data_IF_222299482924
#
_entry.id   IF_222299482924
#
_cell.length_a   1.000
_cell.length_b   1.000
_cell.length_c   1.000
_cell.angle_alpha   90.00
_cell.angle_beta   90.00
_cell.angle_gamma   90.00
#
_symmetry.space_group_name_H-M   'P 1'
#
loop_
_entity.id
_entity.type
_entity.pdbx_description
1 polymer ?
#
# COMPACT_ATOMS: atom_id res chain seq x y z
N UNK A 1 -7.87 31.88 9.59
CA UNK A 1 -7.90 30.88 8.67
C UNK A 1 -7.15 29.52 9.20
N UNK A 2 -7.48 28.35 9.38
CA UNK A 2 -6.70 27.37 10.35
C UNK A 2 -6.30 26.65 9.38
N UNK A 3 -5.51 26.19 9.00
CA UNK A 3 -4.72 24.95 8.89
C UNK A 3 -4.95 23.96 9.49
N UNK A 4 -6.04 22.75 9.16
CA UNK A 4 -6.33 21.88 9.83
C UNK A 4 -5.69 20.30 9.30
N UNK A 5 -5.34 19.34 10.23
CA UNK A 5 -4.98 18.43 9.55
C UNK A 5 -5.75 17.43 9.86
N UNK A 6 -6.27 17.14 8.50
CA UNK A 6 -7.18 15.84 8.42
C UNK A 6 -6.47 14.14 7.87
N UNK A 7 -7.20 13.06 8.61
CA UNK A 7 -6.82 12.17 8.30
C UNK A 7 -7.06 11.87 6.97
N UNK A 8 -6.84 10.60 6.12
CA UNK A 8 -6.51 9.88 4.80
C UNK A 8 -5.96 8.60 4.93
N UNK A 9 -7.56 7.90 4.38
CA UNK A 9 -6.92 6.94 3.80
C UNK A 9 -6.15 7.12 1.97
N UNK A 10 -4.61 6.41 1.77
CA UNK A 10 -4.36 7.08 0.14
C UNK A 10 -4.06 5.36 -0.17
N UNK A 11 -4.42 5.26 -1.29
CA UNK A 11 -4.70 3.72 -1.87
C UNK A 11 -4.41 3.80 -3.12
N UNK A 12 -3.95 3.07 -4.10
CA UNK A 12 -3.62 2.52 -5.59
C UNK A 12 -4.29 1.10 -5.49
N UNK A 13 -4.58 0.95 -6.84
CA UNK A 13 -5.19 0.02 -7.52
C UNK A 13 -4.27 -0.68 -9.18
N UNK A 14 -4.99 -1.35 -8.96
CA UNK A 14 -4.01 -2.03 -10.94
C UNK A 14 -4.98 -2.06 -11.59
N UNK A 15 -4.53 -0.43 -11.89
CA UNK A 15 -5.20 -0.32 -13.35
C UNK A 15 -3.90 0.40 -14.29
N UNK A 16 -3.95 0.25 -15.52
CA UNK A 16 -2.62 0.88 -16.31
C UNK A 16 -2.73 2.20 -15.96
N UNK A 17 -3.40 3.03 -16.02
CA UNK A 17 -3.82 5.16 -15.50
C UNK A 17 -3.68 4.71 -14.19
N UNK A 18 -3.61 4.13 -13.20
CA UNK A 18 -4.29 4.34 -11.74
C UNK A 18 -3.37 4.95 -11.47
N UNK A 19 -3.54 6.40 -10.85
CA UNK A 19 -3.44 6.86 -9.63
C UNK A 19 -3.48 7.01 -8.56
N UNK A 20 -2.39 7.47 -6.96
CA UNK A 20 -3.32 7.43 -5.90
C UNK A 20 -4.33 7.94 -5.19
N UNK A 21 -5.30 7.56 -5.03
CA UNK A 21 -6.66 8.02 -4.61
C UNK A 21 -6.43 7.95 -2.94
N UNK A 22 -7.50 9.28 -2.54
CA UNK A 22 -7.09 9.44 -1.28
C UNK A 22 -9.01 9.60 -0.94
N UNK A 23 -9.30 9.32 0.44
CA UNK A 23 -10.14 9.37 0.86
C UNK A 23 -10.18 10.02 2.46
N UNK A 24 -10.77 11.08 2.51
CA UNK A 24 -10.89 11.61 3.84
C UNK A 24 -11.42 10.31 5.29
N UNK A 25 -11.06 10.56 6.17
CA UNK A 25 -11.46 9.17 7.61
C UNK A 25 -12.20 10.25 8.39
N UNK A 26 -13.59 9.81 8.25
CA UNK A 26 -14.26 10.29 9.65
C UNK A 26 -13.65 10.33 10.95
N UNK A 27 -12.42 9.00 11.03
CA UNK A 27 -11.86 9.01 12.32
C UNK A 27 -10.38 9.37 12.18
N UNK A 28 -10.36 10.52 13.17
CA UNK A 28 -9.03 10.88 13.93
C UNK A 28 -7.69 10.19 13.89
N UNK A 29 -7.95 9.29 14.65
CA UNK A 29 -7.24 8.17 15.50
C UNK A 29 -6.40 7.26 14.27
N UNK A 30 -5.86 7.46 13.57
CA UNK A 30 -5.20 6.46 12.63
C UNK A 30 -4.36 5.70 13.53
N UNK A 31 -3.82 5.61 14.73
CA UNK A 31 -2.96 4.59 15.27
C UNK A 31 -4.32 3.49 15.76
N UNK A 32 -5.44 3.75 16.36
CA UNK A 32 -6.50 2.88 16.28
C UNK A 32 -6.56 2.26 15.03
N UNK A 33 -7.22 2.82 14.06
CA UNK A 33 -7.15 1.89 12.64
C UNK A 33 -6.21 0.99 12.25
N UNK A 34 -5.03 1.33 12.39
CA UNK A 34 -4.18 0.55 12.20
C UNK A 34 -3.46 -0.98 12.89
N UNK A 35 -4.06 -0.20 14.23
CA UNK A 35 -3.60 -1.42 15.26
C UNK A 35 -5.09 -2.87 14.98
N UNK A 36 -6.87 -1.98 14.86
CA UNK A 36 -7.37 -3.22 14.18
C UNK A 36 -7.08 -3.61 13.11
N UNK A 37 -6.53 -3.17 12.10
CA UNK A 37 -5.79 -3.74 10.94
C UNK A 37 -4.90 -5.03 11.07
N UNK A 38 -3.86 -4.71 12.13
CA UNK A 38 -2.95 -5.80 12.52
C UNK A 38 -3.84 -6.73 13.66
N UNK A 39 -4.66 -6.62 13.89
CA UNK A 39 -5.68 -7.68 15.11
C UNK A 39 -6.21 -8.33 13.68
N UNK A 40 -6.57 -8.13 12.61
CA UNK A 40 -6.90 -9.00 11.58
C UNK A 40 -8.49 -8.57 11.02
N UNK A 41 -9.02 -7.34 11.04
CA UNK A 41 -10.07 -6.97 10.50
C UNK A 41 -9.77 -6.92 9.55
N UNK A 42 -11.05 -6.76 8.94
CA UNK A 42 -11.44 -6.41 7.48
C UNK A 42 -11.44 -4.68 7.25
N UNK A 43 -10.41 -4.86 6.02
CA UNK A 43 -10.23 -3.11 5.62
C UNK A 43 -11.72 -2.47 5.03
N UNK A 44 -12.67 -2.75 4.51
CA UNK A 44 -13.57 -2.21 4.30
C UNK A 44 -14.56 -2.04 6.02
N UNK A 45 -14.49 -2.46 6.67
CA UNK A 45 -14.94 -2.19 8.22
C UNK A 45 -13.99 -1.47 9.29
N UNK A 46 -12.80 -1.17 8.78
CA UNK A 46 -11.91 -0.39 9.29
C UNK A 46 -12.62 1.10 8.43
N UNK A 47 -12.03 1.24 7.50
CA UNK A 47 -12.51 2.04 6.82
C UNK A 47 -13.67 2.24 5.73
N UNK A 48 -14.83 2.57 6.29
CA UNK A 48 -15.72 2.19 5.89
C UNK A 48 -15.94 3.03 4.63
N UNK A 49 -15.04 4.31 4.87
CA UNK A 49 -15.52 4.97 3.64
C UNK A 49 -14.47 4.43 1.97
N UNK A 50 -14.20 3.49 2.03
CA UNK A 50 -13.40 2.41 1.48
C UNK A 50 -14.39 2.02 0.52
N UNK A 51 -15.14 2.00 -0.31
CA UNK A 51 -16.24 1.90 -1.36
C UNK A 51 -16.03 0.06 -1.81
N UNK A 52 -16.08 -0.87 -1.12
CA UNK A 52 -15.57 -2.42 -2.01
C UNK A 52 -15.52 -2.59 -3.21
N UNK A 53 -17.09 -1.81 -3.66
CA UNK A 53 -17.49 -1.77 -4.94
C UNK A 53 -16.16 -1.26 -5.56
N UNK A 54 -15.28 -0.52 -5.48
CA UNK A 54 -14.22 0.17 -6.02
C UNK A 54 -13.01 -1.16 -6.70
N UNK A 55 -12.70 -2.19 -5.85
CA UNK A 55 -11.77 -3.24 -6.02
C UNK A 55 -12.71 -4.44 -6.91
N UNK A 56 -14.14 -4.26 -7.34
CA UNK A 56 -14.68 -5.04 -7.51
C UNK A 56 -14.14 -5.77 -9.50
N UNK A 57 -13.59 -4.37 -9.94
CA UNK A 57 -12.83 -4.12 -10.83
C UNK A 57 -11.20 -4.36 -10.88
N UNK A 58 -10.80 -3.76 -10.22
CA UNK A 58 -9.47 -3.25 -10.12
C UNK A 58 -9.16 -3.51 -8.81
N UNK A 59 -8.20 -4.73 -8.19
CA UNK A 59 -7.90 -5.44 -6.73
C UNK A 59 -6.53 -4.38 -6.01
N UNK A 60 -6.71 -3.82 -5.00
CA UNK A 60 -5.91 -3.39 -4.10
C UNK A 60 -4.52 -3.07 -4.65
N UNK A 61 -3.62 -2.19 -4.58
CA UNK A 61 -2.16 -2.36 -5.16
C UNK A 61 -1.60 -2.37 -4.01
N UNK A 62 -1.58 -1.04 -3.13
CA UNK A 62 -1.27 -0.30 -2.04
C UNK A 62 -2.16 0.39 -1.54
N UNK A 63 -2.31 0.35 0.21
CA UNK A 63 -2.67 1.62 0.94
C UNK A 63 -2.03 2.05 2.08
N UNK A 64 -2.04 3.36 2.46
CA UNK A 64 -1.50 3.76 3.71
C UNK A 64 -2.30 4.63 4.37
N UNK A 65 -2.21 4.79 5.22
CA UNK A 65 -2.83 6.24 6.29
C UNK A 65 -1.69 7.23 6.58
N UNK A 66 -2.50 8.79 5.59
CA UNK A 66 -1.92 9.57 5.64
C UNK A 66 -2.45 10.69 7.00
N UNK A 67 -1.84 11.73 7.34
CA UNK A 67 -2.13 13.17 7.79
C UNK A 67 -2.29 14.50 7.00
N UNK A 68 -3.11 15.31 6.37
CA UNK A 68 -2.86 15.71 5.38
C UNK A 68 -3.07 17.36 6.00
N UNK A 69 -2.77 18.63 5.88
CA UNK A 69 -2.43 19.71 6.08
C UNK A 69 -4.06 20.61 5.04
N UNK A 70 -5.16 20.99 5.49
CA UNK A 70 -6.28 21.23 4.49
C UNK A 70 -6.76 22.62 5.45
N UNK A 71 -7.23 23.55 3.99
CA UNK A 71 -7.72 24.68 4.34
C UNK A 71 -8.97 24.85 3.54
N UNK A 72 -10.02 25.35 4.51
CA UNK A 72 -11.09 25.57 3.78
C UNK A 72 -11.08 27.31 3.36
N UNK A 73 -11.50 27.51 2.46
CA UNK A 73 -11.81 29.17 2.03
C UNK A 73 -13.03 28.94 1.16
N UNK A 74 -14.26 29.90 1.74
CA UNK A 74 -15.67 29.91 1.13
C UNK A 74 -15.61 28.52 0.74
N UNK A 75 -15.84 27.53 1.39
CA UNK A 75 -16.56 26.58 1.20
C UNK A 75 -15.70 25.71 0.06
N UNK A 76 -14.61 26.08 -0.69
CA UNK A 76 -13.68 25.13 -1.13
C UNK A 76 -12.12 24.59 -0.47
N UNK A 77 -12.25 23.23 -0.60
CA UNK A 77 -11.22 22.89 -0.19
C UNK A 77 -9.73 22.74 -0.77
N UNK A 78 -8.82 23.07 -0.07
CA UNK A 78 -7.71 22.94 -0.67
C UNK A 78 -6.92 22.10 0.24
N UNK A 79 -6.24 21.63 -0.68
CA UNK A 79 -5.17 20.63 0.26
C UNK A 79 -3.56 20.68 -0.04
N UNK A 80 -2.85 20.66 0.59
CA UNK A 80 -1.32 20.67 0.37
C UNK A 80 -1.00 19.65 -0.54
N UNK A 81 -0.53 19.81 -1.67
CA UNK A 81 0.56 18.42 -2.21
C UNK A 81 2.02 18.16 -1.70
N UNK A 82 2.69 19.38 -1.36
CA UNK A 82 3.45 19.23 -0.44
C UNK A 82 3.25 18.91 1.08
N UNK A 83 4.19 17.32 1.77
CA UNK A 83 4.32 17.46 3.41
C UNK A 83 3.06 16.36 3.52
N UNK A 84 2.73 15.35 2.60
CA UNK A 84 2.11 14.11 3.37
C UNK A 84 3.06 13.50 3.95
N UNK A 85 2.53 12.97 4.99
CA UNK A 85 3.41 12.29 6.09
C UNK A 85 2.70 10.67 6.16
N UNK A 86 2.82 9.78 5.49
CA UNK A 86 2.77 8.78 5.46
C UNK A 86 2.51 8.03 7.47
N UNK A 87 1.19 7.63 7.78
CA UNK A 87 1.56 7.64 8.92
C UNK A 87 1.31 5.83 9.72
N UNK A 88 2.45 4.98 10.50
CA UNK A 88 2.34 3.35 10.37
C UNK A 88 2.60 2.94 9.62
N UNK A 89 2.48 1.88 8.58
CA UNK A 89 2.81 0.81 7.91
C UNK A 89 2.32 1.03 6.87
N UNK A 90 2.52 0.57 5.14
CA UNK A 90 2.23 0.11 4.15
C UNK A 90 1.17 -0.92 4.36
N UNK A 91 0.34 -0.67 3.78
CA UNK A 91 -0.33 -2.18 3.59
C UNK A 91 -0.39 -2.62 2.13
N UNK A 92 -0.06 -4.06 2.00
CA UNK A 92 -0.01 -4.36 1.51
C UNK A 92 -1.18 -5.93 1.00
N UNK A 93 -1.79 -5.74 -0.04
CA UNK A 93 -2.79 -7.54 -0.13
C UNK A 93 -1.64 -8.62 -0.06
N UNK A 94 -2.03 -9.35 0.00
CA UNK A 94 -1.21 -10.65 0.05
C UNK A 94 -0.72 -11.16 -0.84
N UNK A 95 -1.42 -11.23 -2.28
CA UNK A 95 -0.91 -11.57 -3.56
C UNK A 95 -0.02 -10.34 -4.40
N UNK A 96 0.39 -9.14 -3.29
CA UNK A 96 1.74 -8.61 -4.07
C UNK A 96 3.01 -9.36 -3.57
N UNK A 97 3.00 -10.40 -2.41
CA UNK A 97 3.97 -10.82 -1.90
C UNK A 97 4.28 -11.99 -2.86
N UNK A 98 5.66 -11.94 -3.13
CA UNK A 98 6.16 -12.92 -3.60
C UNK A 98 6.92 -13.75 -3.13
N UNK A 99 7.41 -14.67 -2.89
CA UNK A 99 8.13 -16.01 -2.03
C UNK A 99 9.84 -16.10 -2.70
N UNK A 100 10.62 -16.05 -1.65
CA UNK A 100 12.27 -16.10 -2.21
C UNK A 100 12.19 -17.58 -3.48
N UNK A 101 11.36 -18.36 -2.86
CA UNK A 101 11.45 -19.78 -3.92
C UNK A 101 11.01 -19.64 -5.20
N UNK A 102 10.29 -18.51 -5.65
CA UNK A 102 8.95 -17.79 -6.43
C UNK A 102 10.24 -17.17 -7.51
N UNK A 103 10.83 -16.47 -7.00
CA UNK A 103 11.68 -15.35 -7.12
C UNK A 103 12.76 -16.55 -8.05
N UNK A 104 13.57 -17.50 -7.27
CA UNK A 104 14.62 -18.76 -7.70
C UNK A 104 13.96 -19.13 -8.83
N UNK A 105 13.04 -19.83 -8.96
CA UNK A 105 11.95 -20.67 -10.39
C UNK A 105 11.77 -19.59 -11.51
N UNK A 106 11.71 -18.35 -11.39
CA UNK A 106 11.65 -17.12 -12.24
C UNK A 106 13.14 -16.78 -12.59
N UNK A 107 14.39 -16.62 -11.97
CA UNK A 107 15.35 -16.59 -12.30
C UNK A 107 15.90 -17.94 -13.02
N UNK A 108 15.70 -18.95 -12.80
CA UNK A 108 15.44 -20.57 -13.86
C UNK A 108 15.07 -19.95 -14.89
N UNK A 109 14.12 -20.15 -14.72
CA UNK A 109 13.08 -20.21 -16.24
C UNK A 109 12.66 -19.01 -17.15
N UNK A 110 13.02 -17.85 -16.25
CA UNK A 110 13.07 -16.28 -17.12
C UNK A 110 13.87 -16.36 -18.36
N UNK A 111 13.92 -15.65 -19.72
CA UNK A 111 15.14 -15.20 -20.53
C UNK A 111 15.53 -14.02 -20.47
N UNK A 112 16.83 -14.12 -20.71
CA UNK A 112 17.56 -12.24 -21.23
C UNK A 112 17.51 -11.37 -19.94
N UNK A 113 17.15 -10.37 -20.31
CA UNK A 113 16.48 -9.34 -19.69
C UNK A 113 15.92 -9.79 -18.06
N UNK A 114 15.31 -10.31 -18.12
CA UNK A 114 14.19 -10.84 -16.70
C UNK A 114 15.51 -12.08 -15.62
N UNK A 115 16.09 -12.58 -16.45
CA UNK A 115 17.04 -13.65 -15.44
C UNK A 115 18.07 -12.44 -15.15
N UNK A 116 17.96 -12.08 -15.55
CA UNK A 116 19.59 -10.92 -14.84
C UNK A 116 18.85 -10.17 -13.81
N UNK A 117 17.44 -9.64 -13.67
CA UNK A 117 16.68 -9.01 -12.96
C UNK A 117 16.82 -10.21 -11.59
N UNK A 118 16.25 -11.15 -11.91
CA UNK A 118 15.61 -12.05 -10.29
C UNK A 118 16.80 -12.70 -9.90
N UNK A 119 17.90 -13.13 -11.21
CA UNK A 119 19.36 -13.40 -10.20
C UNK A 119 19.70 -12.06 -9.11
N UNK A 120 19.66 -10.92 -10.04
CA UNK A 120 20.27 -9.95 -8.88
C UNK A 120 19.69 -9.65 -7.89
N UNK A 121 18.16 -9.55 -7.78
CA UNK A 121 17.14 -9.62 -6.45
C UNK A 121 17.99 -10.81 -5.69
N UNK A 122 18.29 -12.06 -6.00
CA UNK A 122 18.19 -13.24 -4.86
C UNK A 122 20.15 -12.85 -4.39
N UNK A 123 20.67 -12.32 -5.06
CA UNK A 123 22.42 -11.62 -4.97
C UNK A 123 22.37 -10.70 -3.83
N UNK A 124 21.33 -9.53 -4.01
CA UNK A 124 21.39 -8.10 -3.19
C UNK A 124 20.65 -8.54 -1.98
N UNK A 125 19.56 -9.52 -2.25
CA UNK A 125 18.67 -9.57 -0.79
C UNK A 125 19.30 -10.99 -0.65
N UNK A 126 20.37 -11.60 0.12
CA UNK A 126 20.81 -13.37 0.07
C UNK A 126 19.47 -13.69 1.50
N UNK A 127 19.38 -12.73 2.17
CA UNK A 127 18.53 -13.52 3.52
C UNK A 127 17.12 -13.09 3.79
N UNK A 128 16.34 -12.77 2.42
CA UNK A 128 15.03 -12.17 2.15
C UNK A 128 14.10 -13.65 1.68
N UNK A 129 13.04 -13.73 3.05
CA UNK A 129 12.64 -14.53 2.52
C UNK A 129 11.09 -14.66 1.70
N UNK A 130 10.53 -13.11 1.65
CA UNK A 130 9.73 -12.10 1.08
C UNK A 130 9.88 -11.22 0.47
N UNK A 131 9.33 -10.91 -1.11
CA UNK A 131 9.66 -9.84 -1.78
C UNK A 131 8.09 -9.40 -2.53
N UNK A 132 7.93 -7.87 -2.39
CA UNK A 132 6.76 -6.91 -2.95
C UNK A 132 7.55 -6.04 -4.04
N UNK A 133 6.49 -6.27 -4.99
CA UNK A 133 6.95 -5.55 -6.52
C UNK A 133 6.73 -3.74 -6.36
N UNK A 134 7.56 -3.27 -6.34
CA UNK A 134 7.29 -2.17 -6.35
C UNK A 134 6.93 -1.11 -7.67
N UNK A 135 7.31 -1.56 -8.34
CA UNK A 135 7.18 -1.81 -9.98
C UNK A 135 7.47 -2.69 -10.78
N UNK A 136 7.65 -2.45 -12.04
CA UNK A 136 8.12 -3.07 -13.06
C UNK A 136 9.58 -3.72 -13.10
N UNK A 137 9.82 -4.93 -12.54
CA UNK A 137 11.11 -5.63 -12.10
C UNK A 137 11.75 -4.68 -11.08
N UNK A 138 11.12 -4.45 -10.59
CA UNK A 138 11.32 -3.78 -9.06
C UNK A 138 10.68 -4.22 -7.73
N UNK A 139 11.52 -5.19 -7.35
CA UNK A 139 11.42 -6.07 -6.19
C UNK A 139 11.97 -5.16 -4.93
N UNK A 140 11.21 -5.12 -3.39
CA UNK A 140 11.69 -4.57 -1.86
C UNK A 140 11.10 -6.11 -1.37
N UNK A 141 12.45 -6.21 -0.70
CA UNK A 141 12.39 -7.53 0.54
C UNK A 141 11.16 -6.56 1.71
N UNK A 142 10.75 -7.63 2.33
CA UNK A 142 9.36 -7.94 2.85
C UNK A 142 10.04 -7.11 4.33
N UNK A 143 10.02 -5.89 4.88
CA UNK A 143 9.99 -5.73 6.08
C UNK A 143 8.42 -4.94 7.08
N UNK A 144 8.74 -6.40 7.84
CA UNK A 144 7.19 -6.04 8.98
C UNK A 144 7.13 -5.20 9.93
N UNK A 145 8.07 -4.50 9.91
CA UNK A 145 8.25 -3.67 10.48
C UNK A 145 7.39 -2.03 9.91
N UNK A 146 7.71 -2.53 8.81
CA UNK A 146 6.88 -1.25 7.89
C UNK A 146 6.35 -1.52 7.07
N UNK A 147 5.87 -2.74 6.91
CA UNK A 147 4.38 -3.35 5.97
C UNK A 147 3.66 -4.47 7.03
N UNK A 148 2.43 -3.57 6.61
CA UNK A 148 1.34 -5.22 7.27
C UNK A 148 0.78 -5.42 5.54
N UNK A 149 0.80 -6.92 6.05
CA UNK A 149 0.53 -7.99 4.44
C UNK A 149 -1.21 -7.80 5.17
N UNK A 150 -2.15 -7.59 4.59
CA UNK A 150 -3.26 -8.03 4.26
C UNK A 150 -3.54 -9.10 3.93
N UNK A 151 -4.39 -10.04 4.79
CA UNK A 151 -4.51 -11.23 4.35
C UNK A 151 -5.93 -11.70 3.82
N UNK A 152 -6.11 -12.72 2.94
CA UNK A 152 -7.65 -12.80 2.17
C UNK A 152 -8.64 -12.57 2.52
N UNK A 153 -9.38 -12.74 4.16
CA UNK A 153 -10.44 -12.64 4.58
C UNK A 153 -10.15 -10.65 5.36
N UNK A 154 -9.29 -10.14 4.94
CA UNK A 154 -9.00 -8.55 5.38
C UNK A 154 -9.47 -7.92 3.78
N UNK A 155 -9.50 -8.20 3.43
CA UNK A 155 -10.41 -7.85 1.50
C UNK A 155 -11.65 -8.06 1.05
#
# INVERSE_FOLDING_TARGET
MDIKQIPYFAFEVKAWDSWKERIPLTSDNIEELLQRLEDGENLFEVVPELKRNVFDDYPLRYGSFEKRNEIIINGEKFVSAKGYKSIGKLLLPYYEIVARDKIKLLAETANGYEKVIYSRILLDFPKADKFYQKGIHIYTPLDTDKILVLNRNQL
#
